data_IF_091756376202
#
_entry.id   IF_091756376202
#
_cell.length_a   1.000
_cell.length_b   1.000
_cell.length_c   1.000
_cell.angle_alpha   90.00
_cell.angle_beta   90.00
_cell.angle_gamma   90.00
#
_symmetry.space_group_name_H-M   'P 1'
#
loop_
_entity.id
_entity.type
_entity.pdbx_description
1 polymer ?
#
# COMPACT_ATOMS: atom_id res chain seq x y z
N UNK A 1 -12.74 -11.84 7.13
CA UNK A 1 -13.61 -12.00 6.00
C UNK A 1 -13.48 -13.16 4.93
N UNK A 2 -12.89 -13.87 4.86
CA UNK A 2 -12.99 -15.29 4.06
C UNK A 2 -13.42 -16.86 4.71
N UNK A 3 -12.95 -16.41 6.16
CA UNK A 3 -13.72 -17.36 6.88
C UNK A 3 -14.70 -17.38 7.70
N UNK A 4 -15.41 -16.40 7.45
CA UNK A 4 -16.90 -16.44 8.17
C UNK A 4 -17.68 -15.56 7.46
N UNK A 5 -17.26 -15.47 5.88
CA UNK A 5 -18.19 -15.26 4.67
C UNK A 5 -18.04 -16.01 3.08
N UNK A 6 -16.87 -16.99 3.75
CA UNK A 6 -16.86 -18.26 2.47
C UNK A 6 -15.78 -17.38 0.87
N UNK A 7 -16.22 -17.95 -0.04
CA UNK A 7 -15.82 -17.12 -1.46
C UNK A 7 -17.24 -16.02 -1.96
N UNK A 8 -16.02 -15.23 -2.10
CA UNK A 8 -17.17 -13.47 -2.82
C UNK A 8 -17.95 -14.14 -4.18
N UNK A 9 -19.20 -13.93 -3.33
CA UNK A 9 -20.47 -14.25 -4.31
C UNK A 9 -20.21 -13.14 -5.38
N UNK A 10 -20.67 -13.83 -6.65
CA UNK A 10 -20.76 -13.61 -8.36
C UNK A 10 -19.81 -13.53 -9.06
N UNK A 11 -18.42 -14.18 -8.71
CA UNK A 11 -17.63 -14.56 -9.53
C UNK A 11 -17.13 -15.84 -9.93
N UNK A 12 -17.00 -16.43 -10.80
CA UNK A 12 -16.88 -17.75 -11.73
C UNK A 12 -16.20 -18.61 -10.74
N UNK A 13 -16.56 -19.40 -10.42
CA UNK A 13 -16.05 -21.00 -9.06
C UNK A 13 -14.26 -20.97 -9.98
N UNK A 14 -13.46 -20.31 -8.87
CA UNK A 14 -12.72 -20.68 -9.09
C UNK A 14 -11.34 -21.11 -8.13
N UNK A 15 -10.46 -21.59 -7.97
CA UNK A 15 -9.77 -22.39 -6.81
C UNK A 15 -8.93 -21.81 -6.16
N UNK A 16 -8.90 -20.42 -6.31
CA UNK A 16 -8.41 -19.48 -5.83
C UNK A 16 -9.09 -17.89 -5.20
N UNK A 17 -8.09 -17.46 -4.01
CA UNK A 17 -8.81 -15.91 -3.90
C UNK A 17 -8.47 -14.90 -4.56
N UNK A 18 -7.64 -14.42 -6.05
CA UNK A 18 -7.59 -13.61 -6.58
C UNK A 18 -7.91 -12.55 -6.97
N UNK A 19 -9.34 -12.58 -6.77
CA UNK A 19 -10.50 -11.28 -6.82
C UNK A 19 -10.12 -11.05 -5.22
N UNK A 20 -10.22 -11.07 -4.13
CA UNK A 20 -10.28 -10.73 -3.13
C UNK A 20 -8.70 -9.97 -3.05
N UNK A 21 -7.68 -10.94 -3.45
CA UNK A 21 -6.53 -10.15 -3.36
C UNK A 21 -6.34 -8.92 -3.75
N UNK A 22 -6.81 -9.03 -5.31
CA UNK A 22 -6.69 -7.38 -6.19
C UNK A 22 -7.35 -6.83 -5.38
N UNK A 23 -8.76 -7.07 -4.86
CA UNK A 23 -10.05 -6.23 -4.23
C UNK A 23 -8.87 -5.37 -3.12
N UNK A 24 -7.90 -6.46 -1.98
CA UNK A 24 -7.37 -5.78 -0.89
C UNK A 24 -6.25 -4.92 -1.43
N UNK A 25 -5.53 -5.45 -2.01
CA UNK A 25 -3.73 -4.90 -2.38
C UNK A 25 -4.40 -3.51 -2.82
N UNK A 26 -5.33 -3.14 -3.67
CA UNK A 26 -5.86 -1.90 -4.04
C UNK A 26 -6.27 -1.19 -3.19
N UNK A 27 -6.53 -1.61 -2.02
CA UNK A 27 -6.72 -0.70 -1.02
C UNK A 27 -5.69 0.34 -0.44
N UNK A 28 -4.68 -0.16 -0.42
CA UNK A 28 -3.27 0.32 0.24
C UNK A 28 -2.39 0.80 -1.07
N UNK A 29 -2.71 0.26 -2.01
CA UNK A 29 -1.27 0.89 -3.43
C UNK A 29 -2.21 1.80 -4.59
N UNK A 30 -3.07 1.12 -5.51
CA UNK A 30 -3.48 2.18 -6.41
C UNK A 30 -4.36 3.44 -6.10
N UNK A 31 -5.36 2.68 -5.32
CA UNK A 31 -7.03 3.33 -5.22
C UNK A 31 -6.46 5.25 -3.82
N UNK A 32 -5.47 4.85 -2.73
CA UNK A 32 -4.49 5.86 -2.25
C UNK A 32 -3.75 6.77 -3.15
N UNK A 33 -3.45 6.42 -4.13
CA UNK A 33 -2.76 6.97 -5.37
C UNK A 33 -3.47 8.19 -5.78
N UNK A 34 -4.62 7.63 -6.56
CA UNK A 34 -5.66 7.77 -7.13
C UNK A 34 -6.11 9.18 -6.42
N UNK A 35 -7.03 8.38 -5.01
CA UNK A 35 -7.29 9.77 -4.44
C UNK A 35 -6.88 10.71 -4.23
N UNK A 36 -5.33 10.81 -4.11
CA UNK A 36 -4.37 12.06 -3.82
C UNK A 36 -3.78 12.45 -4.97
N UNK A 37 -4.17 12.03 -6.37
CA UNK A 37 -4.23 12.78 -7.85
C UNK A 37 -2.51 12.63 -8.04
N UNK A 38 -1.94 11.18 -7.41
CA UNK A 38 -0.68 10.66 -8.06
C UNK A 38 -0.56 9.69 -8.26
N UNK A 39 -1.20 9.15 -8.96
CA UNK A 39 -0.98 7.60 -9.56
C UNK A 39 -0.46 7.53 -10.55
N UNK A 40 -0.12 8.35 -11.16
CA UNK A 40 0.53 8.39 -12.66
C UNK A 40 1.75 7.72 -12.40
N UNK A 41 2.28 8.13 -10.70
CA UNK A 41 4.09 7.98 -10.60
C UNK A 41 4.46 6.94 -9.78
N UNK A 42 3.04 6.49 -8.52
CA UNK A 42 2.57 5.53 -7.96
C UNK A 42 1.90 4.64 -7.62
N UNK A 43 1.68 4.01 -6.96
CA UNK A 43 0.70 2.92 -6.48
C UNK A 43 0.18 1.57 -7.29
N UNK A 44 1.15 0.91 -8.06
CA UNK A 44 1.17 -0.20 -8.63
C UNK A 44 2.36 -0.35 -9.84
N UNK A 45 2.58 -1.80 -10.11
CA UNK A 45 3.25 -2.47 -10.64
C UNK A 45 2.62 -1.76 -12.09
N UNK A 46 3.24 -0.91 -12.71
CA UNK A 46 2.68 -0.44 -14.44
C UNK A 46 4.18 0.41 -14.65
N UNK A 47 4.08 0.01 -16.26
CA UNK A 47 5.29 0.95 -17.02
C UNK A 47 5.47 2.23 -17.24
N UNK A 48 6.37 2.78 -16.82
CA UNK A 48 6.46 4.66 -16.71
C UNK A 48 5.98 4.98 -15.25
N UNK A 49 5.83 4.37 -14.40
CA UNK A 49 5.27 4.23 -12.93
C UNK A 49 7.10 4.13 -12.01
N UNK A 50 7.24 5.23 -11.16
CA UNK A 50 8.30 4.87 -10.37
C UNK A 50 8.76 3.41 -9.95
N UNK A 51 10.03 2.88 -9.59
CA UNK A 51 10.17 1.43 -9.18
C UNK A 51 9.84 1.62 -8.45
N UNK A 52 9.07 1.66 -7.23
CA UNK A 52 8.77 1.54 -5.74
C UNK A 52 8.11 0.16 -5.47
N UNK A 53 8.89 -0.66 -5.33
CA UNK A 53 8.52 -1.94 -5.20
C UNK A 53 9.01 -3.13 -3.57
N UNK A 54 8.17 -3.94 -3.34
CA UNK A 54 8.53 -4.59 -2.14
C UNK A 54 8.79 -5.80 -2.59
N UNK A 55 9.39 -6.92 -2.46
CA UNK A 55 9.74 -8.39 -2.46
C UNK A 55 9.36 -8.77 -0.92
N UNK A 56 8.96 -9.75 -1.05
CA UNK A 56 8.57 -10.60 -0.05
C UNK A 56 8.89 -12.29 -0.30
N UNK A 57 9.10 -12.95 0.67
CA UNK A 57 9.02 -14.24 0.83
C UNK A 57 7.28 -14.71 0.81
N UNK A 58 7.09 -15.80 0.58
CA UNK A 58 5.76 -16.39 0.36
C UNK A 58 5.27 -16.09 1.95
N UNK A 59 6.19 -17.33 2.40
CA UNK A 59 5.96 -17.46 4.20
C UNK A 59 5.66 -15.96 5.61
N UNK A 60 6.38 -15.15 4.52
CA UNK A 60 6.34 -13.48 5.62
C UNK A 60 5.32 -12.30 4.79
N UNK A 61 4.63 -12.83 3.95
CA UNK A 61 3.49 -12.12 2.85
C UNK A 61 2.83 -11.26 3.72
N UNK A 62 3.03 -9.75 3.98
CA UNK A 62 2.28 -8.91 4.66
C UNK A 62 3.05 -8.91 5.86
N UNK A 63 3.72 -9.23 6.05
CA UNK A 63 4.23 -9.04 7.86
C UNK A 63 5.37 -8.44 8.01
N UNK A 64 6.34 -9.03 6.99
CA UNK A 64 7.76 -8.91 6.96
C UNK A 64 8.34 -8.57 5.85
N UNK A 65 8.88 -7.45 4.97
CA UNK A 65 9.28 -7.78 3.62
C UNK A 65 10.66 -8.28 3.56
N UNK A 66 11.44 -8.72 2.59
CA UNK A 66 12.80 -9.07 2.69
C UNK A 66 13.48 -8.08 2.20
N UNK A 67 13.23 -6.74 1.03
CA UNK A 67 13.80 -5.82 0.39
C UNK A 67 12.55 -4.75 0.16
N UNK A 68 12.36 -3.74 0.17
CA UNK A 68 12.13 -2.42 -0.19
C UNK A 68 13.32 -1.72 -1.32
N UNK A 69 12.45 -1.70 -2.20
CA UNK A 69 13.10 -0.59 -3.92
C UNK A 69 12.74 0.36 -3.92
N UNK A 70 13.21 1.74 -3.66
CA UNK A 70 12.31 2.85 -3.91
C UNK A 70 13.53 3.35 -4.88
N UNK A 71 12.61 3.96 -6.14
CA UNK A 71 13.02 4.60 -7.35
C UNK A 71 14.33 4.04 -8.07
N UNK A 72 14.21 2.47 -7.37
CA UNK A 72 15.11 1.38 -8.50
C UNK A 72 16.00 1.24 -7.82
N UNK A 73 16.49 2.07 -6.40
CA UNK A 73 17.57 1.28 -5.61
C UNK A 73 17.01 1.01 -4.08
N UNK A 74 17.35 -0.43 -3.99
CA UNK A 74 17.22 -0.70 -2.51
C UNK A 74 17.32 0.28 -1.07
N UNK A 75 16.47 0.72 -0.64
CA UNK A 75 16.20 1.73 0.67
C UNK A 75 16.30 0.99 1.50
N UNK A 76 15.60 0.14 1.72
CA UNK A 76 15.33 -1.39 2.84
C UNK A 76 15.80 -2.54 2.70
N UNK A 77 16.28 -3.46 3.59
CA UNK A 77 16.55 -4.81 3.10
C UNK A 77 17.04 -5.34 5.15
N UNK A 78 16.16 -6.68 4.88
CA UNK A 78 16.61 -7.63 5.71
C UNK A 78 18.00 -8.43 5.88
N UNK A 79 18.60 -7.61 6.47
CA UNK A 79 20.80 -8.20 6.71
C UNK A 79 20.80 -8.45 8.20
N UNK A 80 22.18 -9.86 7.98
CA UNK A 80 22.34 -10.38 9.04
C UNK A 80 23.54 -9.21 10.04
N UNK A 81 24.47 -9.98 10.39
CA UNK A 81 25.61 -9.57 10.99
C UNK A 81 26.08 -8.60 9.88
N UNK A 82 26.41 -8.08 10.12
CA UNK A 82 27.78 -7.11 8.76
C UNK A 82 29.11 -6.89 8.86
N UNK A 83 29.67 -7.79 9.52
CA UNK A 83 30.93 -8.41 9.80
C UNK A 83 30.97 -9.84 9.60
N UNK A 84 29.77 -10.66 9.29
CA UNK A 84 30.29 -12.45 8.98
C UNK A 84 30.43 -12.03 7.64
N UNK A 85 30.64 -13.08 7.11
CA UNK A 85 30.96 -13.87 5.88
C UNK A 85 30.28 -13.88 4.88
N UNK A 86 29.12 -13.62 4.58
CA UNK A 86 27.96 -13.75 4.04
C UNK A 86 26.86 -12.80 4.42
N UNK A 87 25.73 -12.37 3.82
CA UNK A 87 24.90 -11.38 4.58
C UNK A 87 23.66 -11.92 5.37
N UNK A 88 23.49 -13.07 5.58
CA UNK A 88 22.57 -14.12 5.79
C UNK A 88 22.60 -14.74 7.54
N UNK A 89 24.34 -14.20 8.15
CA UNK A 89 24.15 -15.47 9.39
C UNK A 89 23.35 -13.69 10.47
N UNK A 90 23.07 -14.41 11.44
CA UNK A 90 22.62 -13.46 12.46
C UNK A 90 22.91 -12.62 12.78
N UNK A 91 22.10 -11.80 13.77
CA UNK A 91 21.48 -11.04 13.69
C UNK A 91 20.67 -10.37 12.60
N UNK A 92 19.29 -11.18 12.18
CA UNK A 92 19.01 -10.45 10.39
C UNK A 92 17.92 -9.46 10.94
N UNK A 93 17.64 -8.52 11.11
CA UNK A 93 17.42 -7.52 11.26
C UNK A 93 16.89 -6.42 9.79
N UNK A 94 15.84 -6.13 9.72
CA UNK A 94 15.28 -4.88 8.50
C UNK A 94 16.47 -3.63 8.82
N UNK A 95 17.56 -3.27 7.66
CA UNK A 95 18.55 -2.50 7.79
C UNK A 95 18.01 -1.33 6.70
N UNK A 96 18.65 -0.22 7.39
CA UNK A 96 18.74 0.94 6.20
C UNK A 96 19.70 0.49 5.06
N UNK A 97 19.73 0.60 3.70
CA UNK A 97 20.71 0.53 2.49
C UNK A 97 21.07 1.77 2.03
N UNK A 98 21.95 1.31 0.94
CA UNK A 98 22.40 2.85 0.53
C UNK A 98 21.44 3.76 -0.19
N UNK A 99 20.35 2.97 -0.60
CA UNK A 99 18.80 4.10 -1.46
C UNK A 99 18.44 5.05 -0.36
N UNK A 100 18.72 5.10 1.23
CA UNK A 100 18.62 5.51 2.48
C UNK A 100 19.57 6.72 2.48
N UNK A 101 21.04 6.23 1.97
CA UNK A 101 21.97 7.28 2.44
C UNK A 101 22.03 8.43 2.16
N UNK A 102 22.57 9.61 2.46
CA UNK A 102 23.30 10.65 1.51
C UNK A 102 21.92 11.68 1.20
N UNK A 103 22.10 11.52 -0.47
CA UNK A 103 21.45 12.22 -1.26
C UNK A 103 20.75 11.15 -2.23
N UNK A 104 20.92 9.81 -1.51
CA UNK A 104 20.06 8.79 -2.67
C UNK A 104 18.90 9.14 -2.03
N UNK A 105 18.35 9.25 -0.60
CA UNK A 105 16.68 9.23 -0.77
C UNK A 105 16.03 10.50 -1.02
N UNK A 106 16.76 11.63 -1.77
CA UNK A 106 16.43 12.45 -2.45
C UNK A 106 16.24 12.06 -4.16
N UNK A 107 17.08 11.60 -4.60
CA UNK A 107 17.20 11.13 -5.67
C UNK A 107 16.00 10.41 -6.25
N UNK A 108 16.12 9.25 -5.51
CA UNK A 108 15.10 8.18 -5.55
C UNK A 108 13.83 8.14 -5.66
N UNK A 109 13.43 9.65 -5.29
CA UNK A 109 12.34 9.92 -4.45
C UNK A 109 11.36 11.24 -4.51
N UNK A 110 10.06 11.20 -4.60
CA UNK A 110 9.30 12.62 -5.03
C UNK A 110 8.31 13.25 -3.68
N UNK A 111 8.22 14.66 -3.53
CA UNK A 111 7.76 15.34 -3.00
C UNK A 111 6.86 15.65 -4.15
N UNK A 112 5.37 15.08 -3.22
CA UNK A 112 4.24 15.42 -4.10
C UNK A 112 3.59 16.86 -3.69
N UNK A 113 3.00 17.87 -4.08
CA UNK A 113 2.64 19.55 -3.85
C UNK A 113 1.90 19.47 -4.59
N UNK A 114 0.92 20.87 -4.05
CA UNK A 114 -0.10 21.56 -5.24
C UNK A 114 0.33 22.10 -6.60
N UNK A 115 -0.24 21.94 -7.96
CA UNK A 115 -0.11 22.80 -8.75
C UNK A 115 0.46 24.23 -8.57
N UNK A 116 0.11 24.84 -7.91
CA UNK A 116 0.39 26.78 -7.74
C UNK A 116 1.99 26.15 -6.84
N UNK A 117 2.04 25.25 -5.68
CA UNK A 117 3.33 25.35 -5.35
C UNK A 117 4.60 25.20 -6.14
N UNK A 118 4.27 24.04 -7.27
CA UNK A 118 5.21 23.88 -8.20
C UNK A 118 5.62 24.61 -9.26
N UNK A 119 4.48 25.66 -9.81
CA UNK A 119 4.66 26.78 -10.86
C UNK A 119 5.40 27.88 -9.41
N UNK A 120 5.42 28.34 -8.65
CA UNK A 120 6.00 29.19 -7.60
C UNK A 120 7.23 28.84 -7.35
N UNK A 121 7.65 27.52 -8.04
CA UNK A 121 9.63 27.50 -8.03
C UNK A 121 9.75 26.68 -6.61
N UNK A 122 9.05 26.30 -5.41
CA UNK A 122 9.39 25.95 -4.44
C UNK A 122 10.56 24.68 -4.03
N UNK A 123 10.61 24.17 -5.15
CA UNK A 123 12.23 23.27 -4.91
C UNK A 123 13.53 23.93 -4.80
N UNK A 124 13.21 25.27 -5.88
CA UNK A 124 13.98 26.01 -5.88
C UNK A 124 14.52 26.56 -4.62
N UNK A 125 13.42 27.28 -4.26
CA UNK A 125 12.99 28.28 -3.15
C UNK A 125 13.50 27.75 -1.41
N UNK A 126 13.40 26.22 -1.57
CA UNK A 126 13.55 25.47 -0.19
C UNK A 126 14.90 24.92 -0.63
N UNK A 127 15.45 24.70 -1.62
CA UNK A 127 17.10 24.17 -1.67
C UNK A 127 16.62 22.52 -1.76
N UNK A 128 15.10 21.99 -2.48
CA UNK A 128 15.14 20.64 -2.37
C UNK A 128 15.57 20.06 -3.58
N UNK A 129 16.38 18.75 -2.94
CA UNK A 129 17.20 17.71 -3.85
C UNK A 129 16.38 17.23 -4.49
N UNK A 130 15.07 16.64 -3.66
CA UNK A 130 13.97 15.80 -3.98
C UNK A 130 13.34 15.91 -5.35
N UNK A 131 12.56 14.91 -6.41
CA UNK A 131 11.77 15.85 -7.45
C UNK A 131 10.72 16.13 -6.94
N UNK A 132 9.77 17.36 -7.25
CA UNK A 132 8.83 17.71 -6.54
C UNK A 132 7.69 17.66 -8.00
N UNK A 133 6.96 16.85 -7.82
CA UNK A 133 5.54 16.72 -8.47
C UNK A 133 4.36 17.23 -7.88
N UNK A 134 3.58 17.67 -8.93
CA UNK A 134 2.48 18.30 -8.87
C UNK A 134 1.10 17.44 -8.44
N UNK A 135 0.88 17.16 -7.55
CA UNK A 135 -0.85 16.62 -7.42
C UNK A 135 -1.54 16.68 -8.57
N UNK A 136 -2.68 16.03 -9.15
CA UNK A 136 -3.70 16.68 -10.23
C UNK A 136 -4.59 15.79 -10.30
N UNK A 137 -6.26 15.84 -10.86
CA UNK A 137 -6.99 14.64 -11.54
C UNK A 137 -7.62 14.48 -10.82
N UNK A 138 -7.92 15.52 -8.96
CA UNK A 138 -8.15 14.78 -8.26
C UNK A 138 -9.69 15.77 -8.17
N UNK A 139 -10.64 16.33 -8.80
CA UNK A 139 -11.78 16.81 -7.80
C UNK A 139 -13.05 16.48 -9.22
N UNK A 140 -12.53 15.57 -10.34
CA UNK A 140 -13.60 14.64 -10.95
C UNK A 140 -14.08 13.64 -10.43
N UNK A 141 -13.33 13.25 -9.54
CA UNK A 141 -12.72 11.56 -9.03
C UNK A 141 -14.63 11.37 -8.36
N UNK A 142 -14.97 9.95 -8.56
CA UNK A 142 -16.16 9.48 -8.07
C UNK A 142 -15.69 8.05 -6.72
N UNK A 143 -16.76 7.45 -6.26
CA UNK A 143 -16.36 6.40 -5.99
C UNK A 143 -16.18 5.02 -7.03
N UNK A 144 -16.60 5.27 -8.34
CA UNK A 144 -16.74 4.77 -9.62
C UNK A 144 -14.61 4.20 -10.16
N UNK A 145 -14.08 5.25 -9.73
CA UNK A 145 -12.80 5.23 -9.99
C UNK A 145 -11.86 4.69 -9.17
N UNK A 146 -12.59 4.12 -8.17
CA UNK A 146 -11.85 3.64 -6.95
C UNK A 146 -11.71 1.82 -7.84
N UNK A 147 -10.35 1.43 -8.09
CA UNK A 147 -10.20 0.20 -8.48
C UNK A 147 -10.77 -1.15 -7.51
N UNK A 148 -11.78 -2.14 -8.42
CA UNK A 148 -12.16 -2.95 -7.21
C UNK A 148 -13.11 -2.51 -5.71
N UNK A 149 -13.31 -1.46 -5.92
CA UNK A 149 -13.65 -0.91 -4.83
C UNK A 149 -14.60 0.34 -5.04
N UNK A 150 -15.54 0.08 -5.89
CA UNK A 150 -16.77 0.79 -6.89
C UNK A 150 -17.97 0.51 -5.97
N UNK A 151 -18.53 0.10 -4.66
CA UNK A 151 -19.86 -0.29 -4.69
C UNK A 151 -20.27 0.62 -3.71
N UNK A 152 -21.81 1.01 -4.48
CA UNK A 152 -22.05 2.28 -3.56
C UNK A 152 -23.79 1.25 -3.18
N UNK A 153 -23.71 0.77 -1.68
CA UNK A 153 -25.15 0.37 -1.78
C UNK A 153 -25.62 1.47 -0.76
N UNK A 154 -27.06 1.31 -0.47
CA UNK A 154 -27.65 2.30 0.27
C UNK A 154 -26.91 1.86 2.02
N UNK A 155 -26.48 2.51 2.52
CA UNK A 155 -26.10 2.29 3.81
C UNK A 155 -27.36 3.16 4.62
N UNK A 156 -27.80 2.54 5.61
CA UNK A 156 -28.40 2.59 6.69
C UNK A 156 -27.82 2.20 8.18
N UNK A 157 -28.38 3.27 9.18
CA UNK A 157 -27.53 3.27 10.28
C UNK A 157 -29.07 3.58 11.02
N UNK A 158 -29.68 2.34 11.68
CA UNK A 158 -30.35 2.51 13.09
C UNK A 158 -29.86 3.44 14.23
N UNK A 159 -30.23 4.80 14.56
CA UNK A 159 -29.56 5.58 15.44
C UNK A 159 -29.59 4.81 17.18
N UNK A 160 -30.63 4.38 17.20
CA UNK A 160 -30.51 3.85 18.48
C UNK A 160 -30.09 2.21 18.94
N UNK A 161 -29.88 1.78 18.06
CA UNK A 161 -29.11 -0.06 18.42
C UNK A 161 -27.77 0.07 17.45
N UNK A 162 -27.64 1.17 16.77
CA UNK A 162 -26.43 0.88 15.65
C UNK A 162 -26.17 0.22 14.90
N UNK A 163 -27.45 -0.65 14.56
CA UNK A 163 -27.56 -2.15 13.85
C UNK A 163 -27.69 -1.01 11.57
N UNK A 164 -26.20 -1.45 11.34
CA UNK A 164 -26.32 -1.13 9.97
C UNK A 164 -26.45 -2.06 8.50
N UNK A 165 -27.19 -1.53 7.64
CA UNK A 165 -27.54 -2.02 6.94
C UNK A 165 -27.21 -1.93 5.80
N UNK A 166 -26.88 -2.61 4.30
CA UNK A 166 -26.46 -2.12 2.90
C UNK A 166 -27.59 -3.01 2.15
N UNK A 167 -28.25 -1.96 1.35
CA UNK A 167 -29.24 -2.37 0.73
C UNK A 167 -30.45 -3.38 1.21
N UNK A 168 -30.50 -3.04 2.76
CA UNK A 168 -31.33 -3.73 3.49
C UNK A 168 -30.96 -4.85 4.03
N UNK A 169 -29.90 -5.09 3.60
CA UNK A 169 -29.20 -6.73 4.58
C UNK A 169 -28.22 -6.50 5.55
N UNK A 170 -29.07 -6.65 7.15
CA UNK A 170 -27.63 -6.35 7.99
C UNK A 170 -26.37 -6.92 7.94
N UNK A 171 -25.57 -6.00 8.04
CA UNK A 171 -24.05 -6.41 8.06
C UNK A 171 -22.98 -6.27 9.43
N UNK A 172 -23.50 -7.76 10.00
CA UNK A 172 -23.34 -8.29 10.93
C UNK A 172 -21.83 -9.22 10.67
N UNK A 173 -20.82 -9.22 12.15
CA UNK A 173 -19.87 -10.29 11.42
C UNK A 173 -19.32 -10.15 13.53
N UNK A 174 -19.56 -11.62 13.49
CA UNK A 174 -18.89 -12.20 14.86
C UNK A 174 -16.96 -11.30 15.40
N UNK A 175 -16.64 -11.03 16.17
CA UNK A 175 -15.22 -10.59 16.61
C UNK A 175 -14.40 -11.89 16.46
N UNK A 176 -13.18 -11.99 15.95
CA UNK A 176 -12.05 -12.91 15.55
C UNK A 176 -11.21 -12.75 16.86
N UNK A 177 -11.12 -14.04 17.35
CA UNK A 177 -10.50 -14.34 18.67
C UNK A 177 -8.76 -14.32 18.26
N UNK A 178 -8.50 -14.62 16.92
CA UNK A 178 -7.42 -14.53 16.91
C UNK A 178 -7.37 -14.02 15.22
N UNK A 179 -5.95 -13.37 14.86
CA UNK A 179 -5.77 -12.81 13.41
C UNK A 179 -4.32 -13.27 12.88
N UNK A 180 -4.14 -14.35 11.83
CA UNK A 180 -2.63 -14.21 10.97
C UNK A 180 -1.87 -13.09 11.18
N UNK A 181 -0.68 -13.57 10.27
CA UNK A 181 0.07 -11.92 10.48
C UNK A 181 0.70 -11.57 12.13
N UNK A 182 0.40 -12.11 13.05
CA UNK A 182 0.46 -11.97 14.02
C UNK A 182 1.52 -12.72 15.17
N UNK A 183 0.98 -13.81 15.98
CA UNK A 183 1.80 -14.55 16.80
C UNK A 183 3.07 -15.33 16.24
N UNK A 184 3.44 -15.43 14.84
CA UNK A 184 4.06 -16.22 14.60
C UNK A 184 5.20 -15.41 13.73
N UNK A 185 5.10 -14.05 14.08
CA UNK A 185 5.76 -13.38 13.30
C UNK A 185 6.94 -12.07 14.00
N UNK A 186 6.26 -12.00 15.04
CA UNK A 186 6.48 -10.80 16.28
C UNK A 186 7.37 -11.45 17.66
N UNK A 187 8.40 -10.73 18.05
CA UNK A 187 9.10 -11.08 19.25
C UNK A 187 7.80 -10.42 20.39
N UNK A 188 7.39 -9.77 20.16
CA UNK A 188 6.47 -9.03 20.73
C UNK A 188 5.56 -8.85 20.76
#
# INVERSE_FOLDING_TARGET
MKLQRGNLVGLIESDNDNFRIKRFIAKYTINPAIANGFSEHVGSIEIGKLADLVIWKPSFFGAKPEIVIKGGVIAWANMGDPNASIPTPEPVLMRPMFGALGKAGSSNSIAFVSKAAKCSGIARKYGLHKRVEAVGNVRKLTKLDMKLNDALPKIDVDPESYTVTANGEVLKCEPASTVPLSRNYFLF
#
